data_IF_236929005080
#
_entry.id   IF_236929005080
#
_cell.length_a   1.000
_cell.length_b   1.000
_cell.length_c   1.000
_cell.angle_alpha   90.00
_cell.angle_beta   90.00
_cell.angle_gamma   90.00
#
_symmetry.space_group_name_H-M   'P 1'
#
loop_
_entity.id
_entity.type
_entity.pdbx_description
1 polymer ?
#
# COMPACT_ATOMS: atom_id res chain seq x y z
N UNK A 1 26.64 9.65 16.69
CA UNK A 1 26.01 10.16 15.69
C UNK A 1 24.53 10.51 16.13
N UNK A 2 23.79 11.79 16.51
CA UNK A 2 22.72 12.42 16.69
C UNK A 2 21.68 11.80 16.02
N UNK A 3 20.72 11.09 16.58
CA UNK A 3 19.06 11.17 16.19
C UNK A 3 18.70 12.64 16.68
N UNK A 4 18.50 13.45 15.87
CA UNK A 4 17.37 14.13 16.11
C UNK A 4 16.24 13.80 15.73
N UNK A 5 15.56 14.35 16.41
CA UNK A 5 13.78 13.71 16.57
C UNK A 5 13.10 14.63 15.82
N UNK A 6 13.61 15.47 14.80
CA UNK A 6 12.71 16.35 14.54
C UNK A 6 12.04 16.64 13.37
N UNK A 7 12.11 15.28 12.61
CA UNK A 7 11.71 14.91 11.18
C UNK A 7 10.37 13.86 11.29
N UNK A 8 9.39 13.12 11.42
CA UNK A 8 9.00 11.87 11.10
C UNK A 8 9.04 11.89 9.57
N UNK A 9 10.12 11.36 9.17
CA UNK A 9 9.89 11.22 7.38
C UNK A 9 9.04 10.07 7.46
N UNK A 10 8.04 10.49 6.15
CA UNK A 10 7.11 9.43 5.77
C UNK A 10 7.52 9.47 4.27
N UNK A 11 6.96 7.98 3.84
CA UNK A 11 7.63 7.82 2.15
C UNK A 11 6.20 7.37 1.97
N UNK A 12 5.58 8.34 0.54
CA UNK A 12 4.34 7.56 0.20
C UNK A 12 4.65 6.12 -0.49
N UNK A 13 3.35 5.33 -0.25
CA UNK A 13 3.29 4.09 -0.28
C UNK A 13 2.22 3.83 -1.43
N UNK A 14 2.33 3.40 -2.56
CA UNK A 14 0.83 2.74 -3.08
C UNK A 14 0.73 1.73 -3.16
N UNK A 15 -0.63 1.51 -2.34
CA UNK A 15 -1.29 0.09 -1.75
C UNK A 15 -1.43 -1.31 -2.91
N UNK A 16 -1.66 -0.96 -3.71
CA UNK A 16 -2.02 -1.42 -5.43
C UNK A 16 -0.74 -0.93 -6.30
N UNK A 17 0.34 -1.72 -6.76
CA UNK A 17 1.38 -1.01 -7.24
C UNK A 17 1.26 -0.66 -8.52
N UNK A 18 2.35 0.60 -8.90
CA UNK A 18 1.78 1.24 -10.02
C UNK A 18 2.52 0.71 -11.59
N UNK A 19 3.44 -0.89 -11.06
CA UNK A 19 3.48 -1.61 -11.87
C UNK A 19 2.43 -2.79 -12.27
N UNK A 20 1.28 -2.23 -11.64
CA UNK A 20 0.05 -3.02 -11.91
C UNK A 20 -0.88 -2.34 -13.12
N UNK A 21 -0.58 -0.48 -13.25
CA UNK A 21 -1.17 -0.10 -13.83
C UNK A 21 -2.32 -0.20 -15.31
N UNK A 22 -1.21 -1.39 -15.71
CA UNK A 22 -1.82 -1.91 -17.34
C UNK A 22 -2.81 -2.94 -17.23
N UNK A 23 -2.88 -3.03 -15.86
CA UNK A 23 -3.79 -4.20 -15.61
C UNK A 23 -5.30 -3.11 -14.68
N UNK A 24 -5.58 -2.26 -15.18
CA UNK A 24 -6.67 -1.07 -14.83
C UNK A 24 -7.06 0.30 -15.58
N UNK A 25 -8.19 0.54 -16.18
CA UNK A 25 -8.48 1.69 -16.90
C UNK A 25 -8.18 2.55 -16.46
N UNK A 26 -7.46 3.29 -14.78
CA UNK A 26 -7.11 4.28 -14.32
C UNK A 26 -6.00 4.35 -13.83
N UNK A 27 -5.52 5.76 -14.01
CA UNK A 27 -4.22 5.73 -13.19
C UNK A 27 -4.47 5.70 -11.40
N UNK A 28 -3.14 4.66 -10.91
CA UNK A 28 -3.07 4.15 -9.86
C UNK A 28 -2.41 4.86 -8.93
N UNK A 29 -1.54 6.29 -10.22
CA UNK A 29 -1.26 7.29 -8.73
C UNK A 29 -1.87 8.88 -8.60
N UNK A 30 -3.04 8.06 -7.76
CA UNK A 30 -4.14 8.83 -6.69
C UNK A 30 -3.77 8.69 -5.61
N UNK A 31 -4.27 9.78 -4.75
CA UNK A 31 -4.40 9.76 -3.35
C UNK A 31 -5.00 9.00 -2.99
N UNK A 32 -5.95 7.98 -3.35
CA UNK A 32 -7.25 6.85 -2.63
C UNK A 32 -5.94 6.10 -2.78
N UNK A 33 -5.05 5.51 -3.45
CA UNK A 33 -3.75 4.53 -3.17
C UNK A 33 -2.35 4.70 -2.62
N UNK A 34 -2.14 6.21 -2.19
CA UNK A 34 -1.11 6.39 -1.68
C UNK A 34 -1.15 6.66 -0.40
N UNK A 35 -0.81 5.78 0.99
CA UNK A 35 -0.31 5.96 2.41
C UNK A 35 1.05 6.78 2.48
N UNK A 36 0.62 7.80 3.47
CA UNK A 36 2.24 8.15 4.12
C UNK A 36 2.23 7.16 5.09
N UNK A 37 3.54 6.43 5.14
CA UNK A 37 4.12 5.50 5.98
C UNK A 37 5.43 6.17 6.51
N UNK A 38 5.77 5.92 8.00
CA UNK A 38 7.04 5.90 8.01
C UNK A 38 8.18 4.99 7.56
N UNK A 39 9.45 4.79 7.71
CA UNK A 39 9.99 4.32 6.93
C UNK A 39 10.47 2.82 7.57
N UNK A 40 10.07 2.72 8.78
CA UNK A 40 10.07 0.89 9.44
C UNK A 40 8.63 0.35 8.97
N UNK A 41 7.82 0.95 8.53
CA UNK A 41 6.65 0.40 7.91
C UNK A 41 6.63 0.38 6.73
N UNK A 42 6.99 1.33 5.97
CA UNK A 42 7.67 0.86 4.47
C UNK A 42 8.25 0.17 4.29
N UNK A 43 9.36 -0.41 4.70
CA UNK A 43 10.32 -1.54 4.49
C UNK A 43 9.69 -2.96 5.31
N UNK A 44 8.25 -2.94 6.20
CA UNK A 44 7.87 -4.07 6.92
C UNK A 44 6.95 -5.12 5.71
N UNK A 45 6.82 -3.55 4.34
CA UNK A 45 6.02 -4.09 3.43
C UNK A 45 6.70 -4.73 2.37
N UNK A 46 7.92 -3.99 2.04
CA UNK A 46 8.78 -4.60 0.78
C UNK A 46 9.67 -5.84 1.40
N UNK A 47 10.46 -5.85 2.69
CA UNK A 47 10.98 -6.63 3.12
C UNK A 47 10.56 -7.77 4.23
N UNK A 48 9.55 -7.56 5.11
CA UNK A 48 8.78 -8.31 6.07
C UNK A 48 8.53 -9.68 5.65
N UNK A 49 8.21 -10.85 7.08
CA UNK A 49 8.29 -11.58 6.41
C UNK A 49 6.52 -11.37 5.73
N UNK A 50 6.19 -12.30 5.36
CA UNK A 50 4.67 -12.51 4.76
C UNK A 50 3.84 -12.44 5.10
N UNK A 51 3.32 -13.38 6.57
CA UNK A 51 2.75 -12.52 7.46
C UNK A 51 2.56 -10.95 7.66
N UNK A 52 4.05 -10.52 8.00
CA UNK A 52 3.86 -9.12 8.01
C UNK A 52 3.43 -8.21 7.49
N UNK A 53 3.97 -8.62 6.28
CA UNK A 53 3.11 -7.91 4.71
C UNK A 53 1.93 -7.92 4.34
N UNK A 54 1.22 -8.94 4.90
CA UNK A 54 -0.25 -9.22 4.88
C UNK A 54 -0.98 -8.85 5.45
N UNK A 55 -0.72 -8.55 6.94
CA UNK A 55 -1.05 -7.70 7.95
C UNK A 55 -0.84 -6.21 7.68
N UNK A 56 -0.02 -5.97 7.41
CA UNK A 56 0.15 -4.34 6.63
C UNK A 56 -0.95 -4.15 5.37
N UNK A 57 -0.91 -4.90 4.06
CA UNK A 57 -1.71 -5.09 3.18
C UNK A 57 -3.03 -4.89 3.67
N UNK A 58 -3.52 -5.96 4.44
CA UNK A 58 -4.79 -5.54 5.05
C UNK A 58 -5.47 -4.79 6.09
N UNK A 59 -4.54 -4.01 6.48
CA UNK A 59 -4.95 -2.56 7.76
C UNK A 59 -4.68 -1.75 6.67
N UNK A 60 -4.04 -1.32 5.62
CA UNK A 60 -4.21 -0.31 4.60
C UNK A 60 -5.18 -0.41 3.85
N UNK A 61 -5.71 -1.33 3.31
CA UNK A 61 -6.68 -1.80 2.79
C UNK A 61 -8.38 -1.97 3.21
N UNK A 62 -8.37 -1.96 4.19
CA UNK A 62 -9.65 -1.95 4.88
C UNK A 62 -9.38 -0.15 5.62
N UNK A 63 -8.73 0.50 5.27
CA UNK A 63 -8.41 1.45 5.55
C UNK A 63 -9.15 3.01 4.58
N UNK A 64 -9.35 2.30 3.30
CA UNK A 64 -9.65 3.07 2.33
C UNK A 64 -10.18 2.28 1.28
N UNK A 65 -10.58 0.94 1.46
CA UNK A 65 -11.26 0.05 0.87
C UNK A 65 -12.59 0.65 -0.43
N UNK A 66 -13.59 1.68 0.83
CA UNK A 66 -14.37 2.25 -0.19
C UNK A 66 -14.04 3.33 -1.26
N UNK A 67 -12.57 4.09 -0.86
CA UNK A 67 -12.17 5.29 -1.81
C UNK A 67 -11.59 4.48 -3.24
N UNK A 68 -10.49 3.14 -2.49
CA UNK A 68 -10.36 2.52 -3.85
C UNK A 68 -11.37 1.47 -4.28
N UNK A 69 -12.41 1.21 -4.26
CA UNK A 69 -13.80 1.14 -4.88
C UNK A 69 -14.08 1.98 -6.17
N UNK A 70 -14.29 3.04 -5.19
CA UNK A 70 -14.48 4.35 -6.31
C UNK A 70 -13.75 4.56 -7.23
N UNK A 71 -12.53 4.83 -6.68
CA UNK A 71 -11.66 5.21 -7.59
C UNK A 71 -10.90 3.79 -8.95
N UNK A 72 -11.50 2.96 -8.65
CA UNK A 72 -11.27 1.59 -9.77
C UNK A 72 -12.33 1.45 -10.65
N UNK A 73 -13.57 1.30 -9.85
CA UNK A 73 -15.12 1.74 -10.47
C UNK A 73 -15.39 0.54 -10.12
N UNK A 74 -14.90 -0.64 -9.71
CA UNK A 74 -14.92 -1.87 -9.34
C UNK A 74 -15.16 -2.20 -8.05
N UNK A 75 -15.04 -3.33 -7.26
CA UNK A 75 -14.79 -3.86 -6.14
C UNK A 75 -13.53 -4.55 -6.02
N UNK A 76 -12.48 -4.66 -5.72
CA UNK A 76 -11.38 -5.58 -5.57
C UNK A 76 -11.25 -5.97 -4.22
N UNK A 77 -10.71 -7.59 -4.13
CA UNK A 77 -10.65 -7.92 -2.82
C UNK A 77 -9.18 -8.09 -2.27
N UNK A 78 -8.51 -7.97 -1.20
CA UNK A 78 -7.14 -7.64 -0.35
C UNK A 78 -6.65 -8.89 -0.48
N UNK A 79 -7.27 -10.42 -1.29
CA UNK A 79 -6.67 -11.77 -1.94
C UNK A 79 -5.92 -11.12 -3.07
N UNK A 80 -6.12 -9.82 -3.87
CA UNK A 80 -5.76 -9.90 -4.96
C UNK A 80 -4.74 -8.56 -5.13
N UNK A 81 -4.70 -8.35 -4.26
CA UNK A 81 -3.49 -7.19 -4.10
C UNK A 81 -2.68 -8.20 -2.80
N UNK A 82 -2.40 -8.77 -2.11
CA UNK A 82 -1.75 -9.98 -1.83
C UNK A 82 -1.12 -10.58 -2.85
N UNK A 83 -1.73 -10.95 -3.99
CA UNK A 83 -1.30 -11.79 -5.40
C UNK A 83 -0.50 -10.87 -6.04
N UNK A 84 -0.46 -9.32 -5.94
CA UNK A 84 0.19 -8.23 -6.33
C UNK A 84 1.66 -8.37 -5.29
N UNK A 85 1.84 -8.75 -4.25
CA UNK A 85 3.12 -8.36 -3.59
C UNK A 85 3.69 -9.67 -3.94
N UNK A 86 2.88 -10.90 -4.32
CA UNK A 86 3.54 -11.99 -4.67
C UNK A 86 3.92 -12.90 -2.63
N UNK A 87 2.52 -12.64 -2.30
CA UNK A 87 2.20 -13.48 -0.72
C UNK A 87 0.75 -14.28 -0.61
N UNK A 88 0.69 -15.11 -0.23
CA UNK A 88 -0.34 -16.37 -0.39
C UNK A 88 -0.67 -16.64 0.68
#
# INVERSE_FOLDING_TARGET
MKRDLSHAYTEPHHLIPLAKTDDFDVSLDREQNIFSLCSHCHNQIHYGTEEDVRRMITLLFERRAKEIFSMLGRRIGVEEIYAMYRVQ
#
